data_IF_548070304171
#
_entry.id   IF_548070304171
#
_cell.length_a   1.000
_cell.length_b   1.000
_cell.length_c   1.000
_cell.angle_alpha   90.00
_cell.angle_beta   90.00
_cell.angle_gamma   90.00
#
_symmetry.space_group_name_H-M   'P 1'
#
loop_
_entity.id
_entity.type
_entity.pdbx_description
1 polymer ?
#
# COMPACT_ATOMS: atom_id res chain seq x y z
N UNK A 1 -27.17 -5.12 15.84
CA UNK A 1 -26.34 -6.11 16.80
C UNK A 1 -24.76 -5.38 16.44
N UNK A 2 -24.24 -5.27 17.64
CA UNK A 2 -23.00 -4.29 17.97
C UNK A 2 -22.28 -6.11 17.53
N UNK A 3 -21.70 -5.86 16.51
CA UNK A 3 -20.60 -6.70 15.98
C UNK A 3 -19.30 -6.72 17.24
N UNK A 4 -18.77 -7.75 18.20
CA UNK A 4 -17.72 -7.48 18.71
C UNK A 4 -16.51 -7.86 18.01
N UNK A 5 -15.69 -7.34 17.85
CA UNK A 5 -14.26 -7.59 16.98
C UNK A 5 -13.34 -8.54 17.37
N UNK A 6 -12.85 -9.52 17.36
CA UNK A 6 -12.07 -10.45 18.37
C UNK A 6 -10.26 -9.35 18.73
N UNK A 7 -10.42 -8.88 20.14
CA UNK A 7 -9.59 -8.73 20.46
C UNK A 7 -8.02 -9.16 19.66
N UNK A 8 -7.18 -7.99 18.76
CA UNK A 8 -6.09 -8.12 18.04
C UNK A 8 -5.33 -8.96 19.31
N UNK A 9 -4.54 -10.09 18.59
CA UNK A 9 -3.69 -11.13 19.24
C UNK A 9 -2.41 -11.28 18.32
N UNK A 10 -1.87 -10.84 18.49
CA UNK A 10 -0.03 -11.21 17.49
C UNK A 10 0.16 -12.32 17.27
N UNK A 11 0.14 -13.23 18.41
CA UNK A 11 0.54 -14.07 18.49
C UNK A 11 -0.72 -15.50 18.36
N UNK A 12 -1.98 -14.91 18.19
CA UNK A 12 -2.94 -15.60 17.49
C UNK A 12 -2.84 -15.53 15.83
N UNK A 13 -2.79 -14.13 15.45
CA UNK A 13 -2.92 -13.89 14.16
C UNK A 13 -1.41 -14.54 13.29
N UNK A 14 -0.39 -14.52 13.85
CA UNK A 14 0.93 -15.55 13.83
C UNK A 14 0.61 -17.06 13.50
N UNK A 15 0.02 -17.75 14.84
CA UNK A 15 -0.21 -18.87 14.26
C UNK A 15 -1.28 -19.29 13.32
N UNK A 16 -2.35 -18.54 13.36
CA UNK A 16 -3.13 -18.80 12.00
C UNK A 16 -2.99 -18.69 10.32
N UNK A 17 -1.30 -17.44 10.80
CA UNK A 17 -0.87 -17.59 9.18
C UNK A 17 0.09 -18.64 8.75
N UNK A 18 1.06 -19.17 10.09
CA UNK A 18 1.23 -20.49 9.92
C UNK A 18 0.47 -21.39 9.37
N UNK A 19 -0.48 -22.06 9.99
CA UNK A 19 -1.09 -22.51 9.68
C UNK A 19 -1.33 -22.78 8.05
N UNK A 20 -1.42 -21.71 7.41
CA UNK A 20 -1.73 -21.46 5.99
C UNK A 20 -0.64 -21.55 5.31
N UNK A 21 0.17 -22.20 4.78
CA UNK A 21 1.50 -22.08 3.93
C UNK A 21 1.23 -21.20 2.66
N UNK A 22 -0.04 -21.74 2.08
CA UNK A 22 -0.30 -21.88 0.95
C UNK A 22 -0.47 -20.07 0.86
N UNK A 23 -0.93 -19.73 1.60
CA UNK A 23 -0.92 -17.68 1.47
C UNK A 23 0.25 -17.48 2.46
N UNK A 24 0.81 -17.72 3.32
CA UNK A 24 2.00 -17.28 3.80
C UNK A 24 3.27 -17.20 2.61
N UNK A 25 3.57 -18.60 2.18
CA UNK A 25 4.61 -18.21 1.29
C UNK A 25 4.85 -17.83 -0.20
N UNK A 26 3.78 -17.82 -1.11
CA UNK A 26 3.19 -16.98 -2.18
C UNK A 26 3.98 -15.34 -1.76
N UNK A 27 3.32 -14.87 -0.40
CA UNK A 27 3.40 -13.70 -0.26
C UNK A 27 4.81 -13.18 0.18
N UNK A 28 5.55 -14.19 0.89
CA UNK A 28 6.84 -14.11 1.20
C UNK A 28 7.83 -14.00 0.19
N UNK A 29 7.26 -14.62 -0.80
CA UNK A 29 7.96 -15.00 -2.21
C UNK A 29 8.17 -13.99 -3.08
N UNK A 30 6.28 -13.45 -2.87
CA UNK A 30 6.21 -12.19 -3.67
C UNK A 30 7.10 -10.92 -3.52
N UNK A 31 7.02 -10.25 -2.06
CA UNK A 31 7.69 -9.57 -1.43
C UNK A 31 9.45 -9.50 -1.86
N UNK A 32 9.89 -10.97 -1.78
CA UNK A 32 11.47 -10.70 -1.64
C UNK A 32 11.90 -10.85 -3.06
N UNK A 33 11.23 -11.23 -3.93
CA UNK A 33 11.58 -11.04 -5.13
C UNK A 33 10.86 -9.85 -5.92
N UNK A 34 10.39 -9.02 -5.24
CA UNK A 34 9.93 -7.53 -5.29
C UNK A 34 11.02 -6.39 -5.35
N UNK A 35 11.77 -6.72 -3.95
CA UNK A 35 12.63 -6.87 -2.95
C UNK A 35 14.26 -6.82 -4.02
N UNK A 36 14.43 -7.78 -4.28
CA UNK A 36 15.79 -8.65 -5.35
C UNK A 36 15.21 -7.73 -6.48
N UNK A 37 14.13 -7.39 -7.54
CA UNK A 37 13.99 -6.97 -8.18
C UNK A 37 14.59 -5.17 -8.24
N UNK A 38 13.89 -4.96 -7.28
CA UNK A 38 14.06 -3.51 -6.73
C UNK A 38 15.66 -3.01 -6.78
N UNK A 39 16.17 -3.86 -5.93
CA UNK A 39 17.76 -3.69 -5.67
C UNK A 39 18.36 -4.11 -7.12
N UNK A 40 18.30 -5.02 -7.98
CA UNK A 40 18.87 -4.51 -9.29
C UNK A 40 18.92 -3.64 -10.20
N UNK A 41 17.82 -3.31 -10.14
CA UNK A 41 17.16 -1.77 -10.83
C UNK A 41 17.89 -0.99 -10.23
N UNK A 42 18.16 -0.47 -8.62
CA UNK A 42 19.60 0.26 -7.93
C UNK A 42 20.47 0.25 -8.20
N UNK A 43 20.92 -1.31 -8.27
CA UNK A 43 22.57 -1.31 -8.33
C UNK A 43 22.64 -0.75 -10.34
N UNK A 44 22.13 -1.10 -11.14
CA UNK A 44 22.34 -1.33 -12.53
C UNK A 44 21.90 0.58 -13.36
N UNK A 45 20.82 1.03 -12.34
CA UNK A 45 20.40 2.32 -12.76
C UNK A 45 21.03 3.25 -11.53
N UNK A 46 21.23 2.85 -10.36
CA UNK A 46 21.02 3.53 -9.32
C UNK A 46 22.03 5.21 -9.72
N UNK A 47 23.03 5.02 -10.28
CA UNK A 47 23.99 5.85 -10.46
C UNK A 47 24.25 6.37 -11.92
N UNK A 48 23.12 6.10 -12.38
CA UNK A 48 23.10 6.82 -14.17
C UNK A 48 22.98 8.55 -14.00
N UNK A 49 23.43 9.27 -14.54
CA UNK A 49 23.43 10.39 -14.97
C UNK A 49 22.23 10.78 -15.36
N UNK A 50 21.73 9.96 -16.24
CA UNK A 50 20.11 10.55 -16.96
C UNK A 50 19.28 10.94 -16.02
N UNK A 51 18.67 11.69 -15.78
CA UNK A 51 17.56 12.28 -15.24
C UNK A 51 16.23 11.53 -15.51
N UNK A 52 16.14 10.98 -16.76
CA UNK A 52 14.86 10.30 -17.12
C UNK A 52 15.02 9.05 -16.25
N UNK A 53 15.89 8.73 -16.47
CA UNK A 53 16.22 7.41 -15.67
C UNK A 53 16.06 7.25 -14.29
N UNK A 54 16.71 8.18 -13.89
CA UNK A 54 16.10 8.64 -12.31
C UNK A 54 14.76 8.60 -11.63
N UNK A 55 14.24 9.73 -12.83
CA UNK A 55 12.56 9.90 -12.52
C UNK A 55 12.22 8.63 -12.70
N UNK A 56 12.65 7.34 -13.71
CA UNK A 56 11.46 6.14 -13.80
C UNK A 56 11.90 4.96 -12.33
N UNK A 57 12.79 5.44 -12.06
CA UNK A 57 13.46 4.52 -11.26
C UNK A 57 13.08 4.64 -9.69
N UNK A 58 12.54 6.47 -9.33
CA UNK A 58 12.20 7.10 -8.33
C UNK A 58 10.52 6.49 -8.28
N UNK A 59 10.05 6.93 -9.19
CA UNK A 59 8.26 6.25 -9.54
C UNK A 59 8.39 4.72 -9.54
N UNK A 60 9.55 4.11 -9.76
CA UNK A 60 9.10 2.53 -9.98
C UNK A 60 9.52 2.01 -8.01
N UNK A 61 9.86 2.90 -7.30
CA UNK A 61 9.78 2.69 -5.76
C UNK A 61 8.46 3.17 -5.28
N UNK A 62 8.38 4.34 -5.87
CA UNK A 62 6.90 4.17 -5.27
C UNK A 62 5.74 3.60 -5.83
N UNK A 63 5.92 2.69 -7.17
CA UNK A 63 5.05 2.22 -7.38
C UNK A 63 4.86 0.82 -6.43
N UNK A 64 6.20 0.33 -6.27
CA UNK A 64 6.88 -1.09 -5.62
C UNK A 64 6.31 -1.14 -4.04
N UNK A 65 6.39 0.57 -3.55
CA UNK A 65 6.25 0.17 -2.18
C UNK A 65 4.07 0.38 -1.96
N UNK A 66 3.35 0.95 -2.88
CA UNK A 66 2.37 0.98 -2.71
C UNK A 66 1.43 -0.41 -3.30
N UNK A 67 2.12 -0.84 -4.13
CA UNK A 67 1.73 -2.11 -4.26
C UNK A 67 1.55 -3.31 -3.31
N UNK A 68 2.84 -3.50 -2.48
CA UNK A 68 3.21 -4.01 -1.44
C UNK A 68 2.29 -4.29 -0.09
N UNK A 69 1.51 -2.78 -0.14
CA UNK A 69 0.59 -2.40 0.67
C UNK A 69 0.81 -1.61 1.87
N UNK A 70 -0.39 -1.41 2.69
CA UNK A 70 -0.53 -0.41 4.19
C UNK A 70 1.16 -0.44 4.91
N UNK A 71 1.66 -1.63 5.31
CA UNK A 71 2.70 -1.51 6.24
C UNK A 71 3.81 -0.82 5.30
N UNK A 72 4.03 -1.44 4.03
CA UNK A 72 5.22 -0.87 3.12
C UNK A 72 4.93 1.01 2.89
N UNK A 73 3.71 1.27 2.85
CA UNK A 73 2.99 2.83 2.75
C UNK A 73 3.75 3.10 3.64
N UNK A 74 3.51 3.33 4.78
CA UNK A 74 3.65 3.60 6.10
C UNK A 74 5.02 3.76 6.43
N UNK A 75 5.92 2.54 5.92
CA UNK A 75 7.35 3.17 6.23
C UNK A 75 7.57 3.57 5.03
N UNK A 76 7.04 3.99 3.81
CA UNK A 76 7.91 5.06 2.71
C UNK A 76 7.80 6.16 3.45
N UNK A 77 6.46 6.66 4.04
CA UNK A 77 5.57 7.89 4.51
C UNK A 77 6.90 8.22 5.66
N UNK A 78 7.51 7.51 6.50
CA UNK A 78 8.30 7.36 7.67
C UNK A 78 9.77 8.01 6.82
N UNK A 79 9.71 7.50 5.99
CA UNK A 79 11.76 7.49 5.10
C UNK A 79 11.69 8.87 4.42
N UNK A 80 10.07 9.26 3.38
CA UNK A 80 9.60 10.69 2.85
C UNK A 80 10.35 11.64 3.77
N UNK A 81 10.46 11.64 5.25
CA UNK A 81 10.86 12.83 6.16
C UNK A 81 12.25 12.88 6.42
N UNK A 82 13.06 11.65 5.97
CA UNK A 82 14.54 11.33 6.43
C UNK A 82 15.07 12.09 5.55
N UNK A 83 15.95 12.68 5.25
CA UNK A 83 16.63 13.45 4.02
C UNK A 83 18.10 12.81 4.23
N UNK A 84 18.77 12.47 5.42
CA UNK A 84 19.68 11.73 6.09
C UNK A 84 20.01 10.30 5.38
N UNK A 85 18.83 9.77 5.12
CA UNK A 85 18.33 8.21 4.58
C UNK A 85 18.58 8.17 3.54
N UNK A 86 17.80 9.33 2.50
CA UNK A 86 17.17 9.09 1.66
C UNK A 86 17.80 9.68 0.35
N UNK A 87 18.29 9.51 -0.40
CA UNK A 87 18.42 10.36 -2.30
C UNK A 87 17.30 11.69 -2.37
N UNK A 88 17.26 12.55 -2.57
CA UNK A 88 16.30 13.89 -2.67
C UNK A 88 15.56 13.34 -3.85
N UNK A 89 16.48 13.00 -4.68
CA UNK A 89 14.68 12.52 -6.19
C UNK A 89 13.94 11.76 -5.53
N UNK A 90 14.50 10.39 -4.70
CA UNK A 90 13.35 9.99 -4.07
C UNK A 90 12.64 10.36 -2.93
N UNK A 91 12.60 11.49 -2.16
CA UNK A 91 11.97 11.77 -1.35
C UNK A 91 10.63 12.50 -1.79
N UNK A 92 11.21 13.42 -2.84
CA UNK A 92 9.88 13.96 -3.74
C UNK A 92 8.88 13.29 -3.79
N UNK A 93 9.38 11.69 -4.84
CA UNK A 93 8.21 10.65 -4.82
C UNK A 93 7.57 10.05 -3.34
N UNK A 94 8.59 9.78 -2.72
CA UNK A 94 8.01 9.33 -1.52
C UNK A 94 7.00 9.88 -1.08
N UNK A 95 7.07 11.60 -1.03
CA UNK A 95 6.31 12.46 -0.59
C UNK A 95 5.15 12.07 -1.15
N UNK A 96 4.72 11.77 -1.74
CA UNK A 96 2.96 11.60 -2.77
C UNK A 96 2.88 10.57 -1.93
N UNK A 97 3.24 9.64 -1.45
CA UNK A 97 2.52 8.63 -0.35
C UNK A 97 1.85 8.98 0.72
N UNK A 98 2.04 10.13 0.87
CA UNK A 98 0.96 11.28 1.81
C UNK A 98 -0.37 11.47 1.52
N UNK A 99 -0.26 12.06 0.34
CA UNK A 99 -1.35 12.71 0.12
C UNK A 99 -1.61 11.85 -1.49
N UNK A 100 -0.95 11.28 -2.31
CA UNK A 100 -1.20 10.81 -3.43
C UNK A 100 -1.68 9.15 -3.91
N UNK A 101 -2.02 8.85 -2.89
CA UNK A 101 -2.16 7.51 -3.20
C UNK A 101 -3.31 7.13 -3.82
N UNK A 102 -3.11 5.64 -4.48
CA UNK A 102 -4.41 5.15 -5.80
C UNK A 102 -5.10 4.93 -5.23
N UNK A 103 -6.57 4.93 -5.41
CA UNK A 103 -7.75 4.25 -4.69
C UNK A 103 -7.97 3.06 -5.27
N UNK A 104 -8.48 2.32 -4.00
CA UNK A 104 -8.77 0.99 -4.48
C UNK A 104 -9.91 0.98 -5.43
N UNK A 105 -10.29 -0.11 -5.78
CA UNK A 105 -11.48 -0.38 -6.86
C UNK A 105 -12.91 0.10 -5.53
N UNK A 106 -13.66 0.38 -6.86
CA UNK A 106 -14.80 1.17 -5.70
C UNK A 106 -16.09 -0.12 -5.95
N UNK A 107 -15.44 -1.37 -6.59
CA UNK A 107 -16.65 -2.19 -6.53
C UNK A 107 -15.88 -3.13 -5.10
N UNK A 108 -14.78 -2.77 -4.76
CA UNK A 108 -14.72 -3.70 -3.44
C UNK A 108 -15.04 -2.72 -1.89
N UNK A 109 -15.03 -1.51 -2.63
CA UNK A 109 -15.51 -0.28 -1.45
C UNK A 109 -17.24 -0.46 -1.46
N UNK A 110 -17.76 -0.61 -2.09
CA UNK A 110 -19.34 -1.29 -2.11
C UNK A 110 -19.57 -2.60 -0.81
N UNK A 111 -18.85 -3.93 -1.87
CA UNK A 111 -18.44 -4.48 -1.07
C UNK A 111 -18.39 -4.47 0.57
N UNK A 112 -17.14 -4.06 1.02
CA UNK A 112 -16.92 -3.77 2.28
C UNK A 112 -18.12 -2.77 3.02
N UNK A 113 -18.77 -1.87 2.60
CA UNK A 113 -19.76 -1.05 3.01
C UNK A 113 -20.93 -2.01 3.39
N UNK A 114 -21.77 -2.87 2.47
CA UNK A 114 -22.46 -3.90 2.46
C UNK A 114 -22.44 -4.73 3.49
N UNK A 115 -21.01 -5.63 3.69
CA UNK A 115 -20.44 -6.32 4.14
C UNK A 115 -20.54 -5.71 5.78
N UNK A 116 -20.28 -4.48 6.08
CA UNK A 116 -19.90 -3.92 7.78
C UNK A 116 -20.91 -3.34 8.03
N UNK A 117 -21.81 -2.86 7.14
CA UNK A 117 -23.62 -1.82 7.43
C UNK A 117 -24.50 -2.63 7.28
N UNK A 118 -24.51 -3.55 6.40
CA UNK A 118 -25.58 -4.80 6.01
C UNK A 118 -26.58 -4.05 5.18
N UNK A 119 -26.19 -3.24 4.50
CA UNK A 119 -27.23 -2.48 3.77
C UNK A 119 -25.97 -1.94 2.43
N UNK A 120 -26.61 -2.09 0.94
CA UNK A 120 -25.74 -1.31 -0.02
C UNK A 120 -25.94 0.00 0.25
N UNK A 121 -24.78 0.72 -0.67
CA UNK A 121 -24.32 2.13 -0.58
C UNK A 121 -25.40 3.25 -0.76
N UNK A 122 -25.87 2.47 -1.83
CA UNK A 122 -27.53 3.54 -2.36
C UNK A 122 -28.66 3.59 -1.34
N UNK A 123 -28.72 2.67 -0.74
CA UNK A 123 -29.74 2.45 0.71
C UNK A 123 -28.71 3.35 1.98
N UNK A 124 -27.93 3.55 1.72
CA UNK A 124 -26.99 4.23 2.75
C UNK A 124 -27.00 5.49 3.10
N UNK A 125 -26.94 5.94 1.97
CA UNK A 125 -26.47 7.23 1.56
C UNK A 125 -26.83 7.85 0.56
N UNK A 126 -27.52 9.06 0.35
CA UNK A 126 -28.47 9.93 -0.41
C UNK A 126 -27.42 9.75 -1.84
N UNK A 127 -26.09 10.24 -1.79
CA UNK A 127 -24.90 10.22 -2.70
C UNK A 127 -24.00 9.71 -2.76
N UNK A 128 -23.14 8.35 -3.19
CA UNK A 128 -22.31 7.78 -3.24
C UNK A 128 -21.61 7.56 -4.35
N UNK A 129 -20.48 8.74 -4.81
CA UNK A 129 -19.83 8.93 -6.12
C UNK A 129 -19.36 7.70 -6.59
N UNK A 130 -18.48 7.33 -7.83
CA UNK A 130 -17.89 6.41 -7.75
C UNK A 130 -16.74 6.47 -7.73
N UNK A 131 -16.04 7.62 -7.95
CA UNK A 131 -14.71 7.88 -7.53
C UNK A 131 -14.44 8.76 -5.78
N UNK A 132 -14.02 8.22 -5.01
CA UNK A 132 -13.46 8.76 -4.20
C UNK A 132 -13.15 9.90 -4.18
N UNK A 133 -12.89 10.97 -3.15
CA UNK A 133 -12.56 12.24 -3.00
C UNK A 133 -11.24 12.36 -2.73
N UNK A 134 -10.15 11.42 -1.88
CA UNK A 134 -9.30 11.00 -1.29
C UNK A 134 -8.79 9.68 -0.87
N UNK A 135 -7.98 9.67 -0.70
CA UNK A 135 -7.26 7.92 -0.84
C UNK A 135 -5.82 7.90 0.56
N UNK A 136 -6.07 7.18 1.46
CA UNK A 136 -5.09 6.80 2.78
C UNK A 136 -4.85 5.90 2.22
N UNK A 137 -3.49 5.26 3.00
CA UNK A 137 -2.80 4.33 3.41
C UNK A 137 -4.07 2.52 3.99
N UNK A 138 -4.90 2.97 4.79
CA UNK A 138 -5.75 2.07 4.89
C UNK A 138 -7.32 2.41 4.80
N UNK A 139 -7.49 3.63 3.41
CA UNK A 139 -8.78 3.48 3.41
C UNK A 139 -9.26 4.53 2.97
N UNK A 140 -10.81 4.78 1.81
CA UNK A 140 -10.75 5.96 1.23
C UNK A 140 -12.02 7.02 1.21
N UNK A 141 -11.93 7.68 0.94
CA UNK A 141 -13.42 8.84 1.41
C UNK A 141 -14.02 9.65 -0.07
#
# INVERSE_FOLDING_TARGET
>A
MTRTFPKYSAKRDLIWLMLRPWIFIPRVLYIFLTFIFLFLRILFQGNSKNKNVQKNLSKYLFDVITDLGPCFIKLGQALSTRPDLVRQDWLNELTNLQDNLPPFDHKIALKIIEEELGSPANELFDEFPDSPIASASLGQV
#
